data_IF_095799579149
#
_entry.id   IF_095799579149
#
_cell.length_a   1.000
_cell.length_b   1.000
_cell.length_c   1.000
_cell.angle_alpha   90.00
_cell.angle_beta   90.00
_cell.angle_gamma   90.00
#
_symmetry.space_group_name_H-M   'P 1'
#
loop_
_entity.id
_entity.type
_entity.pdbx_description
1 polymer ?
#
# COMPACT_ATOMS: atom_id res chain seq x y z
N UNK A 1 21.42 0.86 -28.54
CA UNK A 1 21.22 2.13 -29.18
C UNK A 1 19.85 2.90 -28.86
N UNK A 2 19.32 2.57 -27.79
CA UNK A 2 17.91 2.59 -27.22
C UNK A 2 17.96 4.39 -27.17
N UNK A 3 16.73 4.57 -27.73
CA UNK A 3 16.05 6.21 -27.54
C UNK A 3 15.10 6.52 -26.02
N UNK A 4 15.34 7.28 -26.09
CA UNK A 4 14.21 7.77 -25.27
C UNK A 4 12.46 7.91 -25.61
N UNK A 5 11.91 7.36 -24.91
CA UNK A 5 10.22 6.73 -25.61
C UNK A 5 10.18 5.21 -25.40
N UNK A 6 8.73 5.45 -25.74
CA UNK A 6 8.06 4.23 -26.67
C UNK A 6 8.89 3.22 -27.48
N UNK A 7 9.62 1.94 -27.04
CA UNK A 7 9.89 1.61 -28.10
C UNK A 7 9.56 -0.15 -28.41
N UNK A 8 9.49 -0.89 -28.89
CA UNK A 8 9.24 -2.38 -29.37
C UNK A 8 10.38 -3.08 -29.53
N UNK A 9 10.92 -3.94 -27.98
CA UNK A 9 12.12 -4.39 -28.23
C UNK A 9 12.24 -5.94 -28.80
N UNK A 10 13.53 -6.19 -29.29
CA UNK A 10 13.62 -7.48 -29.24
C UNK A 10 14.88 -8.30 -28.07
N UNK A 11 14.68 -9.00 -28.28
CA UNK A 11 15.23 -10.28 -26.91
C UNK A 11 16.63 -9.48 -26.97
N UNK A 12 17.61 -8.88 -28.20
CA UNK A 12 18.76 -8.36 -27.35
C UNK A 12 19.07 -6.58 -26.87
N UNK A 13 17.81 -5.93 -27.54
CA UNK A 13 17.79 -4.56 -27.05
C UNK A 13 17.12 -4.93 -25.45
N UNK A 14 16.49 -5.63 -25.16
CA UNK A 14 15.43 -5.92 -24.19
C UNK A 14 16.60 -6.52 -22.63
N UNK A 15 17.19 -7.34 -23.45
CA UNK A 15 18.48 -7.89 -22.34
C UNK A 15 19.31 -6.77 -21.99
N UNK A 16 19.99 -5.62 -22.65
CA UNK A 16 20.51 -4.74 -22.94
C UNK A 16 20.14 -3.62 -21.62
N UNK A 17 18.38 -3.35 -22.47
CA UNK A 17 17.59 -2.50 -20.99
C UNK A 17 17.81 -3.10 -20.05
N UNK A 18 17.57 -4.11 -19.49
CA UNK A 18 17.55 -4.69 -17.65
C UNK A 18 18.92 -5.04 -17.30
N UNK A 19 20.05 -5.11 -18.37
CA UNK A 19 21.43 -4.66 -17.47
C UNK A 19 21.78 -3.65 -17.49
N UNK A 20 21.26 -2.97 -18.22
CA UNK A 20 22.12 -1.06 -18.25
C UNK A 20 22.18 -0.69 -16.55
N UNK A 21 23.49 -0.05 -16.38
CA UNK A 21 23.67 0.20 -14.89
C UNK A 21 24.13 1.85 -14.53
N UNK A 22 24.08 2.46 -15.46
CA UNK A 22 24.55 4.01 -15.87
C UNK A 22 23.65 5.03 -15.48
N UNK A 23 22.59 4.25 -14.76
CA UNK A 23 21.86 5.85 -14.10
C UNK A 23 22.21 6.58 -13.14
N UNK A 24 21.56 7.68 -13.43
CA UNK A 24 22.03 8.72 -12.71
C UNK A 24 21.61 8.66 -10.61
N UNK A 25 20.65 7.67 -10.84
CA UNK A 25 19.96 7.22 -9.54
C UNK A 25 20.57 5.68 -9.44
N UNK A 26 21.31 5.12 -10.03
CA UNK A 26 22.36 3.81 -9.73
C UNK A 26 21.30 2.61 -10.00
N UNK A 27 21.84 1.80 -8.95
CA UNK A 27 20.75 0.60 -8.97
C UNK A 27 19.30 0.32 -8.64
N UNK A 28 18.95 1.37 -8.12
CA UNK A 28 17.33 1.86 -7.59
C UNK A 28 16.92 2.22 -9.12
N UNK A 29 16.94 2.89 -9.92
CA UNK A 29 16.84 3.54 -11.52
C UNK A 29 16.96 1.84 -12.18
N UNK A 30 17.44 1.44 -11.85
CA UNK A 30 17.97 -0.09 -12.90
C UNK A 30 16.56 -1.34 -12.19
N UNK A 31 15.95 -1.39 -11.25
CA UNK A 31 15.01 -1.67 -10.32
C UNK A 31 13.66 -1.12 -10.60
N UNK A 32 13.68 0.30 -11.56
CA UNK A 32 12.35 0.57 -11.85
C UNK A 32 12.28 0.08 -13.45
N UNK A 33 13.37 0.68 -14.12
CA UNK A 33 13.51 0.08 -15.44
C UNK A 33 13.08 -1.51 -15.87
N UNK A 34 13.87 -2.73 -14.68
CA UNK A 34 13.44 -4.04 -14.25
C UNK A 34 12.00 -4.08 -14.31
N UNK A 35 11.23 -3.90 -13.50
CA UNK A 35 9.99 -3.51 -12.89
C UNK A 35 8.90 -3.18 -14.13
N UNK A 36 9.35 -1.73 -14.71
CA UNK A 36 8.81 -1.29 -16.29
C UNK A 36 8.85 -2.49 -17.36
N UNK A 37 9.72 -3.19 -17.54
CA UNK A 37 10.01 -3.92 -18.28
C UNK A 37 9.52 -5.38 -17.88
N UNK A 38 8.75 -5.63 -16.81
CA UNK A 38 7.59 -6.81 -16.16
C UNK A 38 6.50 -6.21 -16.40
N UNK A 39 6.08 -5.02 -16.26
CA UNK A 39 4.78 -4.36 -16.63
C UNK A 39 4.68 -4.57 -17.88
N UNK A 40 5.60 -4.56 -18.80
CA UNK A 40 5.53 -4.86 -20.56
C UNK A 40 5.60 -6.29 -21.03
N UNK A 41 5.68 -7.18 -20.17
CA UNK A 41 6.25 -8.17 -20.33
C UNK A 41 4.51 -9.14 -19.92
N UNK A 42 3.62 -8.76 -18.78
CA UNK A 42 2.59 -8.91 -17.97
C UNK A 42 1.72 -8.13 -19.38
N UNK A 43 1.51 -7.10 -19.83
CA UNK A 43 0.62 -6.78 -20.73
C UNK A 43 0.62 -7.61 -21.82
N UNK A 44 1.77 -7.98 -22.59
CA UNK A 44 1.96 -8.49 -23.69
C UNK A 44 1.27 -10.01 -22.90
N UNK A 45 1.56 -10.43 -22.42
CA UNK A 45 0.94 -11.75 -22.07
C UNK A 45 -0.52 -11.37 -22.32
N UNK A 46 -1.38 -10.40 -21.13
CA UNK A 46 -2.61 -10.45 -21.02
C UNK A 46 -3.43 -10.26 -22.53
N UNK A 47 -2.45 -10.07 -23.43
CA UNK A 47 -2.93 -9.65 -24.90
C UNK A 47 -3.47 -10.78 -25.49
N UNK A 48 -4.88 -9.96 -25.94
CA UNK A 48 -5.67 -11.42 -27.08
C UNK A 48 -4.75 -12.15 -27.89
N UNK A 49 -3.60 -11.39 -28.40
CA UNK A 49 -2.89 -12.28 -29.73
C UNK A 49 -2.00 -13.04 -28.97
N UNK A 50 -1.48 -12.78 -28.00
CA UNK A 50 -0.85 -14.11 -27.10
C UNK A 50 -1.31 -14.79 -25.79
N UNK A 51 -2.68 -14.72 -25.75
CA UNK A 51 -3.14 -15.63 -24.62
C UNK A 51 -3.72 -16.80 -25.47
N UNK A 52 -3.98 -16.86 -26.82
CA UNK A 52 -4.36 -17.90 -27.67
C UNK A 52 -3.24 -19.23 -27.78
N UNK A 53 -1.92 -18.66 -27.44
CA UNK A 53 -0.71 -19.37 -27.89
C UNK A 53 0.08 -19.57 -26.15
N UNK A 54 -0.51 -18.95 -25.25
CA UNK A 54 -0.13 -19.21 -24.45
C UNK A 54 0.56 -20.36 -23.59
N UNK A 55 -0.39 -21.43 -23.67
CA UNK A 55 0.25 -22.66 -23.17
C UNK A 55 1.39 -23.23 -24.17
N UNK A 56 1.67 -23.24 -25.40
CA UNK A 56 2.71 -23.46 -25.85
C UNK A 56 3.72 -22.90 -26.09
N UNK A 57 3.77 -21.37 -25.48
CA UNK A 57 4.69 -20.44 -25.50
C UNK A 57 5.55 -20.92 -24.17
N UNK A 58 4.32 -20.89 -22.97
CA UNK A 58 5.42 -21.74 -21.32
C UNK A 58 5.66 -22.76 -21.14
N UNK A 59 4.73 -23.55 -22.44
CA UNK A 59 5.73 -25.32 -22.97
C UNK A 59 7.66 -25.17 -23.25
N UNK A 60 7.27 -24.26 -23.82
CA UNK A 60 8.33 -23.92 -24.82
C UNK A 60 9.28 -23.25 -24.07
N UNK A 61 9.46 -22.37 -23.04
CA UNK A 61 9.33 -21.52 -21.63
C UNK A 61 10.44 -22.17 -21.04
N UNK A 62 9.69 -23.48 -20.24
CA UNK A 62 9.96 -23.87 -19.11
C UNK A 62 10.74 -24.43 -18.40
N UNK A 63 11.82 -25.14 -19.63
CA UNK A 63 13.15 -25.63 -19.47
C UNK A 63 14.06 -24.82 -19.12
N UNK A 64 14.25 -23.90 -19.87
CA UNK A 64 15.00 -22.46 -19.75
C UNK A 64 14.87 -21.81 -18.51
N UNK A 65 13.91 -22.04 -17.94
CA UNK A 65 13.27 -21.15 -16.08
C UNK A 65 13.79 -22.42 -15.18
N UNK A 66 14.69 -21.93 -14.04
CA UNK A 66 14.59 -22.46 -12.90
C UNK A 66 14.27 -22.02 -12.16
N UNK A 67 12.79 -23.54 -11.83
CA UNK A 67 11.67 -22.83 -10.74
C UNK A 67 11.47 -24.47 -10.10
N UNK A 68 10.59 -24.12 -8.75
CA UNK A 68 10.19 -25.00 -8.35
C UNK A 68 8.68 -25.55 -8.23
N UNK A 69 8.48 -24.31 -9.14
CA UNK A 69 6.27 -25.00 -9.92
C UNK A 69 6.84 -25.56 -10.97
N UNK A 70 5.60 -26.52 -10.74
CA UNK A 70 5.80 -27.75 -11.84
C UNK A 70 4.98 -26.95 -12.92
N UNK A 71 5.15 -27.55 -14.29
CA UNK A 71 4.67 -27.08 -15.31
C UNK A 71 3.18 -27.22 -15.19
N UNK A 72 2.42 -28.37 -15.11
CA UNK A 72 1.22 -28.29 -14.56
C UNK A 72 0.63 -27.25 -13.43
N UNK A 73 1.52 -26.79 -12.79
CA UNK A 73 0.57 -25.80 -12.14
C UNK A 73 0.82 -24.38 -12.94
N UNK A 74 2.09 -24.50 -13.52
CA UNK A 74 2.08 -22.87 -14.12
C UNK A 74 0.85 -22.99 -14.98
N UNK A 75 0.51 -24.34 -15.86
CA UNK A 75 -0.87 -23.84 -16.89
C UNK A 75 -2.30 -24.00 -16.10
N UNK A 76 -1.89 -24.52 -14.87
CA UNK A 76 -3.22 -24.34 -14.11
C UNK A 76 -3.73 -22.51 -13.82
N UNK A 77 -2.58 -21.63 -13.55
CA UNK A 77 -3.19 -20.62 -13.20
C UNK A 77 -3.70 -20.02 -14.58
N UNK A 78 -3.30 -20.60 -15.83
CA UNK A 78 -3.98 -20.17 -17.23
C UNK A 78 -5.60 -19.89 -17.17
N UNK A 79 -6.56 -20.70 -16.18
CA UNK A 79 -7.67 -20.63 -15.97
C UNK A 79 -8.35 -19.70 -14.97
N UNK A 80 -7.57 -18.89 -14.05
CA UNK A 80 -7.72 -17.74 -13.50
C UNK A 80 -7.02 -15.89 -14.54
N UNK A 81 -6.68 -16.47 -15.56
CA UNK A 81 -5.75 -15.53 -16.05
C UNK A 81 -6.81 -14.06 -16.59
N UNK A 82 -8.08 -14.80 -16.59
CA UNK A 82 -9.31 -13.52 -17.14
C UNK A 82 -9.35 -12.95 -15.47
N UNK A 83 -9.16 -12.99 -14.56
CA UNK A 83 -9.13 -12.46 -12.75
C UNK A 83 -8.36 -11.62 -12.72
N UNK A 84 -7.40 -11.88 -12.92
CA UNK A 84 -6.02 -11.12 -13.17
C UNK A 84 -6.07 -9.71 -13.53
N UNK A 85 -6.05 -8.75 -13.02
CA UNK A 85 -6.19 -7.14 -13.95
C UNK A 85 -4.71 -6.67 -13.48
N UNK A 86 -4.63 -5.94 -14.73
CA UNK A 86 -3.15 -5.34 -14.52
C UNK A 86 -2.88 -3.92 -13.73
N UNK A 87 -4.45 -3.57 -13.79
CA UNK A 87 -4.52 -2.32 -12.54
C UNK A 87 -4.27 -2.54 -11.49
N UNK A 88 -4.29 -3.88 -10.90
CA UNK A 88 -3.93 -4.46 -9.13
C UNK A 88 -2.44 -4.63 -9.40
N UNK A 89 -1.76 -4.69 -10.78
CA UNK A 89 -0.40 -5.10 -10.89
C UNK A 89 0.59 -4.06 -9.89
N UNK A 90 1.37 -4.60 -9.12
CA UNK A 90 2.20 -3.74 -8.27
C UNK A 90 3.77 -3.97 -8.35
N UNK A 91 4.51 -2.95 -8.01
CA UNK A 91 5.53 -3.38 -8.12
C UNK A 91 5.96 -2.46 -6.62
N UNK A 92 7.09 -3.28 -5.81
CA UNK A 92 7.94 -2.10 -4.50
C UNK A 92 9.29 -2.95 -4.45
N UNK A 93 9.93 -1.59 -4.15
CA UNK A 93 11.23 -1.82 -3.81
C UNK A 93 11.15 -1.90 -2.11
N UNK A 94 12.02 -2.93 -1.65
CA UNK A 94 12.31 -3.02 -0.45
C UNK A 94 13.21 -1.73 0.28
N UNK A 95 12.64 -1.42 1.20
CA UNK A 95 13.01 0.24 1.70
C UNK A 95 14.03 0.21 2.54
N UNK A 96 15.16 1.55 1.85
CA UNK A 96 16.03 1.30 2.33
C UNK A 96 17.37 2.69 1.35
N UNK A 97 18.22 2.87 2.03
CA UNK A 97 19.20 3.38 1.52
C UNK A 97 20.66 2.67 0.78
N UNK A 98 21.31 3.17 0.11
CA UNK A 98 22.44 2.45 -0.14
C UNK A 98 23.61 3.90 0.34
N UNK A 99 24.89 3.18 1.31
CA UNK A 99 25.88 3.66 1.56
C UNK A 99 27.14 3.04 1.69
N UNK A 100 28.76 3.82 1.46
CA UNK A 100 29.53 3.29 0.60
C UNK A 100 30.99 3.74 1.76
N UNK A 101 30.27 4.89 2.67
CA UNK A 101 31.45 5.52 3.46
C UNK A 101 32.49 4.45 4.20
N UNK A 102 31.42 3.39 4.64
CA UNK A 102 32.66 2.67 5.85
C UNK A 102 33.23 1.65 5.04
N UNK A 103 32.93 1.79 3.63
CA UNK A 103 33.66 1.01 3.05
C UNK A 103 33.05 -0.38 1.68
N UNK A 104 33.16 -1.34 1.49
CA UNK A 104 32.05 -1.52 0.47
C UNK A 104 30.89 -1.37 0.22
N UNK A 105 30.43 -0.48 -0.81
CA UNK A 105 29.04 -0.52 -1.63
C UNK A 105 28.15 -1.18 -0.78
N UNK A 106 26.97 -1.14 0.42
CA UNK A 106 25.71 -1.57 0.94
C UNK A 106 24.48 -0.99 0.52
N UNK A 107 23.22 -1.87 0.77
CA UNK A 107 21.92 -1.45 0.71
C UNK A 107 21.64 -1.43 1.97
N UNK A 108 21.05 -0.44 3.24
CA UNK A 108 20.43 -0.83 4.47
C UNK A 108 19.28 -0.66 4.08
N UNK A 109 18.81 -1.76 4.69
CA UNK A 109 17.12 -1.50 4.85
C UNK A 109 16.38 -0.83 5.62
N UNK A 110 15.52 -0.26 5.73
CA UNK A 110 14.83 0.45 6.92
C UNK A 110 13.88 -0.66 6.99
N UNK A 111 13.89 -1.30 8.63
CA UNK A 111 13.03 -2.22 9.02
C UNK A 111 11.64 -1.56 8.87
N UNK A 112 11.87 -0.62 9.96
CA UNK A 112 10.06 0.54 9.61
C UNK A 112 9.50 0.42 9.23
N UNK A 113 10.00 1.17 7.49
CA UNK A 113 8.83 0.89 6.46
C UNK A 113 9.07 -0.27 5.38
N UNK A 114 9.85 -1.42 6.18
CA UNK A 114 9.68 -2.73 5.95
C UNK A 114 8.60 -3.15 6.35
N UNK A 115 8.64 -3.32 7.74
CA UNK A 115 7.35 -3.88 7.94
C UNK A 115 5.91 -3.35 8.06
N UNK A 116 6.02 -2.17 7.64
CA UNK A 116 4.89 -1.15 7.14
C UNK A 116 4.39 -1.72 5.69
N UNK A 117 5.11 -1.68 4.69
CA UNK A 117 5.40 -2.41 3.28
C UNK A 117 4.97 -3.80 3.36
N UNK A 118 5.22 -4.52 3.80
CA UNK A 118 4.87 -6.20 4.31
C UNK A 118 3.45 -6.13 4.84
N UNK A 119 3.01 -5.15 5.66
CA UNK A 119 1.40 -4.83 6.50
C UNK A 119 0.76 -5.05 5.34
N UNK A 120 0.91 -4.08 4.14
CA UNK A 120 0.12 -3.23 2.93
C UNK A 120 -0.16 -4.10 2.06
N UNK A 121 1.12 -5.15 2.05
CA UNK A 121 1.06 -5.90 0.48
C UNK A 121 0.43 -7.55 0.87
N UNK A 122 1.14 -7.81 1.57
CA UNK A 122 0.50 -9.48 2.12
C UNK A 122 -0.45 -9.51 3.52
N UNK A 123 -0.64 -8.73 3.57
CA UNK A 123 -2.02 -8.62 4.94
C UNK A 123 -3.58 -7.94 4.56
N UNK A 124 -4.41 -8.58 4.03
CA UNK A 124 -6.16 -7.65 3.93
C UNK A 124 -5.83 -7.16 4.65
N UNK A 125 -5.73 -5.68 4.78
CA UNK A 125 -6.66 -4.48 5.36
C UNK A 125 -7.29 -4.28 5.65
N UNK A 126 -8.51 -4.62 4.57
CA UNK A 126 -10.04 -4.64 4.50
C UNK A 126 -10.60 -5.14 5.61
N UNK A 127 -11.52 -4.57 5.81
CA UNK A 127 -12.60 -4.98 7.05
C UNK A 127 -13.74 -5.69 6.46
N UNK A 128 -14.25 -7.14 6.69
CA UNK A 128 -14.66 -7.55 6.47
C UNK A 128 -16.66 -7.26 6.52
N UNK A 129 -17.11 -6.62 5.16
CA UNK A 129 -18.33 -5.63 4.90
C UNK A 129 -18.26 -4.77 3.97
N UNK A 130 -17.22 -4.65 3.22
CA UNK A 130 -17.39 -3.11 2.47
C UNK A 130 -17.69 -3.94 0.89
N UNK A 131 -18.81 -3.60 0.31
CA UNK A 131 -18.53 -3.81 -0.98
C UNK A 131 -18.09 -2.88 -1.91
N UNK A 132 -16.88 -3.47 -2.49
CA UNK A 132 -16.11 -2.48 -3.68
C UNK A 132 -16.91 -2.21 -4.67
N UNK A 133 -17.49 -0.99 -4.64
CA UNK A 133 -18.05 -0.76 -5.96
C UNK A 133 -17.20 -0.57 -7.09
N UNK A 134 -17.31 -1.01 -8.45
CA UNK A 134 -15.92 -0.68 -9.52
C UNK A 134 -16.19 0.80 -9.60
N UNK A 135 -15.40 1.54 -9.40
CA UNK A 135 -15.63 3.03 -9.57
C UNK A 135 -14.71 2.75 -10.82
N UNK A 136 -14.94 3.30 -12.18
CA UNK A 136 -14.10 3.60 -13.41
C UNK A 136 -13.98 5.10 -13.40
N UNK A 137 -12.63 5.75 -12.94
CA UNK A 137 -12.47 7.04 -13.03
C UNK A 137 -11.40 7.45 -12.17
N UNK A 138 -10.02 7.87 -12.95
CA UNK A 138 -9.20 8.72 -12.67
C UNK A 138 -8.70 9.44 -11.46
N UNK A 139 -7.56 8.52 -10.99
CA UNK A 139 -6.85 9.44 -9.70
C UNK A 139 -6.75 10.94 -9.86
N UNK A 140 -7.50 11.77 -9.19
CA UNK A 140 -7.29 12.89 -8.16
C UNK A 140 -7.06 12.18 -6.75
N UNK A 141 -5.41 12.52 -6.48
CA UNK A 141 -4.75 12.46 -5.75
C UNK A 141 -5.43 13.43 -4.40
N UNK A 142 -6.99 13.14 -3.34
CA UNK A 142 -7.61 13.65 -2.16
C UNK A 142 -6.32 14.50 -1.70
N UNK A 143 -6.34 15.63 -1.66
CA UNK A 143 -5.00 15.87 -0.82
C UNK A 143 -5.61 16.50 1.44
N UNK A 144 -4.60 15.75 1.93
CA UNK A 144 -5.43 15.22 3.43
C UNK A 144 -5.11 16.91 3.64
N UNK A 145 -6.21 17.77 4.21
CA UNK A 145 -6.12 18.71 4.56
C UNK A 145 -6.12 18.76 6.15
N UNK A 146 -4.86 19.18 6.78
CA UNK A 146 -4.61 19.36 8.08
C UNK A 146 -5.38 20.46 8.62
N UNK A 147 -6.26 20.58 9.71
CA UNK A 147 -6.61 21.38 10.33
C UNK A 147 -6.81 21.25 11.93
N UNK A 148 -5.29 22.16 12.47
CA UNK A 148 -5.31 21.78 14.54
C UNK A 148 -6.37 22.74 14.60
N UNK A 149 -7.31 23.37 14.01
CA UNK A 149 -8.24 24.22 14.78
C UNK A 149 -9.43 23.05 15.37
N UNK A 150 -9.79 21.87 14.72
CA UNK A 150 -10.93 20.82 15.43
C UNK A 150 -10.64 20.42 17.16
N UNK A 151 -12.21 20.61 17.49
CA UNK A 151 -12.06 20.18 18.72
C UNK A 151 -12.71 19.10 18.48
N UNK A 152 -11.72 18.26 19.62
CA UNK A 152 -11.34 16.78 19.43
C UNK A 152 -12.07 16.05 20.74
N UNK A 153 -12.44 15.28 20.92
CA UNK A 153 -12.98 14.11 21.97
C UNK A 153 -12.72 12.89 21.69
N UNK A 154 -12.14 12.08 22.67
CA UNK A 154 -11.25 10.74 22.68
C UNK A 154 -11.86 10.15 23.77
N UNK A 155 -12.50 8.67 23.52
CA UNK A 155 -12.90 8.07 23.82
C UNK A 155 -11.98 6.50 23.95
N UNK A 156 -11.69 5.77 25.06
CA UNK A 156 -11.26 4.32 25.41
C UNK A 156 -12.11 3.24 25.69
N UNK A 157 -12.05 2.51 24.11
CA UNK A 157 -13.22 1.25 24.48
C UNK A 157 -12.13 -0.10 24.86
N UNK A 158 -11.03 0.56 24.61
CA UNK A 158 -10.10 -0.76 25.03
C UNK A 158 -10.38 -1.59 26.32
N UNK A 159 -10.43 -0.78 27.82
CA UNK A 159 -10.51 -0.93 29.39
C UNK A 159 -8.82 -1.06 29.85
N UNK A 160 -8.15 -0.64 28.66
CA UNK A 160 -6.32 -0.22 29.30
C UNK A 160 -6.67 1.18 29.99
N UNK A 161 -6.15 1.16 31.37
CA UNK A 161 -6.32 2.54 32.26
C UNK A 161 -4.79 3.81 31.62
N UNK A 162 -5.60 4.45 31.04
CA UNK A 162 -4.79 5.85 30.90
C UNK A 162 -3.85 5.53 29.63
N UNK A 163 -5.14 4.98 28.01
CA UNK A 163 -5.01 4.76 27.02
C UNK A 163 -5.19 6.06 26.41
N UNK A 164 -6.41 6.88 26.91
CA UNK A 164 -7.25 8.20 26.11
C UNK A 164 -6.07 9.33 26.55
N UNK A 165 -5.58 9.29 28.08
CA UNK A 165 -4.87 10.20 28.54
C UNK A 165 -3.40 10.27 27.35
N UNK A 166 -2.91 9.19 27.41
CA UNK A 166 -1.48 9.01 26.73
C UNK A 166 -1.96 9.53 25.17
N UNK A 167 -2.63 9.26 24.64
CA UNK A 167 -3.47 9.61 23.17
C UNK A 167 -3.35 11.12 23.16
N UNK A 168 -4.33 11.64 24.18
CA UNK A 168 -4.50 12.74 24.22
C UNK A 168 -3.19 13.93 24.03
N UNK A 169 -2.39 13.37 25.27
CA UNK A 169 -1.01 13.98 25.09
C UNK A 169 -0.26 13.84 23.70
N UNK A 170 -0.37 12.87 23.03
CA UNK A 170 0.65 12.77 21.84
C UNK A 170 -0.37 14.07 20.93
N UNK A 171 -1.40 14.44 20.08
CA UNK A 171 -2.18 15.13 19.69
C UNK A 171 -2.04 16.55 20.55
N UNK A 172 -2.23 17.00 21.73
CA UNK A 172 -1.89 18.08 22.51
C UNK A 172 -0.29 18.28 22.08
N UNK A 173 0.44 17.31 22.23
CA UNK A 173 2.31 17.92 21.69
C UNK A 173 2.09 18.11 20.28
N UNK A 174 1.10 17.29 19.24
CA UNK A 174 0.75 18.17 17.68
C UNK A 174 0.40 19.19 17.25
N UNK A 175 0.09 19.74 18.42
CA UNK A 175 -0.69 21.33 18.24
C UNK A 175 -2.67 20.83 18.24
N UNK A 176 -3.25 19.47 18.54
CA UNK A 176 -4.31 19.72 18.66
C UNK A 176 -4.93 20.09 20.06
N UNK A 177 -6.63 20.47 19.93
CA UNK A 177 -6.89 21.32 20.97
C UNK A 177 -8.24 19.38 21.59
N UNK A 178 -7.59 19.36 22.66
CA UNK A 178 -8.47 17.77 23.04
C UNK A 178 -8.98 18.10 24.53
N UNK A 179 -10.36 19.06 23.76
CA UNK A 179 -11.69 18.96 24.83
C UNK A 179 -12.20 17.46 25.52
N UNK A 180 -12.00 16.65 25.79
CA UNK A 180 -12.64 15.48 26.10
C UNK A 180 -12.02 14.34 26.31
N UNK A 181 -11.23 13.44 27.40
CA UNK A 181 -11.41 12.14 27.30
C UNK A 181 -12.32 11.33 28.46
N UNK A 182 -12.87 10.22 27.77
CA UNK A 182 -13.60 9.18 28.89
C UNK A 182 -13.88 8.03 28.29
N UNK A 183 -14.28 7.58 29.45
CA UNK A 183 -14.79 6.04 28.70
C UNK A 183 -15.47 6.03 27.95
N UNK A 184 -15.53 4.72 26.84
CA UNK A 184 -16.95 3.82 25.91
C UNK A 184 -17.33 3.01 26.44
N UNK A 185 -18.69 3.51 26.64
CA UNK A 185 -19.47 2.36 27.43
C UNK A 185 -20.19 1.23 26.93
N UNK A 186 -20.04 1.82 25.00
CA UNK A 186 -20.55 0.26 24.72
C UNK A 186 -19.90 -1.24 24.49
N UNK A 187 -20.00 -1.72 25.40
CA UNK A 187 -19.13 -2.82 25.30
C UNK A 187 -18.69 -3.30 23.70
N UNK A 188 -17.46 -3.90 23.30
CA UNK A 188 -17.56 -4.52 22.06
C UNK A 188 -16.61 -3.70 20.63
N UNK A 189 -16.56 -2.09 20.69
CA UNK A 189 -15.60 -1.91 19.79
C UNK A 189 -14.25 -2.75 19.25
N UNK A 190 -14.12 -3.69 18.50
CA UNK A 190 -12.89 -4.39 17.86
C UNK A 190 -12.04 -2.88 17.37
N UNK A 191 -12.42 -2.14 16.63
CA UNK A 191 -11.90 -1.48 15.80
C UNK A 191 -11.89 -0.14 16.05
N UNK A 192 -10.81 1.00 15.96
CA UNK A 192 -11.18 2.34 16.33
C UNK A 192 -12.16 2.83 15.04
N UNK A 193 -13.03 4.13 15.20
CA UNK A 193 -13.80 4.70 15.04
C UNK A 193 -13.39 5.81 14.88
N UNK A 194 -13.41 6.90 13.88
CA UNK A 194 -13.33 8.32 14.24
C UNK A 194 -14.58 8.76 13.39
N UNK A 195 -15.68 9.64 14.35
CA UNK A 195 -16.73 10.25 13.97
C UNK A 195 -16.29 11.46 13.83
N UNK A 196 -16.98 12.11 12.70
CA UNK A 196 -16.99 14.12 12.39
C UNK A 196 -18.04 14.50 11.83
N UNK A 197 -17.53 16.10 12.11
CA UNK A 197 -18.67 16.77 11.21
C UNK A 197 -18.51 16.75 9.77
N UNK A 198 -17.44 17.01 9.70
CA UNK A 198 -16.72 17.30 8.30
C UNK A 198 -15.44 16.15 8.50
N UNK A 199 -16.17 14.97 7.01
CA UNK A 199 -15.58 13.81 6.96
C UNK A 199 -13.60 14.34 6.07
N UNK A 200 -14.34 15.34 5.19
CA UNK A 200 -12.50 15.53 5.24
C UNK A 200 -11.22 16.03 6.44
N UNK A 201 -11.83 16.60 7.25
CA UNK A 201 -11.09 16.68 8.24
C UNK A 201 -10.31 15.66 9.32
N UNK A 202 -11.43 14.41 9.00
CA UNK A 202 -11.04 12.96 9.76
C UNK A 202 -10.05 12.39 9.43
N UNK A 203 -9.68 12.34 7.87
CA UNK A 203 -8.53 11.66 7.25
C UNK A 203 -7.09 12.02 7.80
N UNK A 204 -6.56 13.31 8.02
CA UNK A 204 -5.85 13.65 8.93
C UNK A 204 -5.37 13.10 10.69
N UNK A 205 -6.22 12.83 10.86
CA UNK A 205 -6.36 11.83 11.99
C UNK A 205 -5.72 9.96 11.51
N UNK A 206 -5.55 9.39 10.57
CA UNK A 206 -5.91 8.05 10.07
C UNK A 206 -4.47 8.05 10.49
N UNK A 207 -3.52 8.91 10.52
CA UNK A 207 -1.94 8.42 10.58
C UNK A 207 -2.21 8.17 12.50
N UNK A 208 -2.81 8.76 13.06
CA UNK A 208 -2.72 8.26 14.25
C UNK A 208 -3.20 7.47 14.86
N UNK A 209 -4.28 7.00 14.31
CA UNK A 209 -5.25 5.61 14.74
C UNK A 209 -5.28 4.81 13.33
N UNK A 210 -4.52 4.17 13.26
CA UNK A 210 -4.30 2.93 12.36
C UNK A 210 -5.52 1.97 12.27
N UNK A 211 -6.41 1.68 11.14
CA UNK A 211 -7.25 1.09 10.77
C UNK A 211 -8.20 1.90 11.36
N UNK A 212 -8.58 3.31 11.89
CA UNK A 212 -9.77 3.92 12.01
C UNK A 212 -11.11 3.66 11.02
N UNK A 213 -12.17 3.10 11.15
CA UNK A 213 -13.19 4.07 11.00
C UNK A 213 -13.67 5.16 10.43
N UNK A 214 -13.72 5.99 9.46
CA UNK A 214 -14.32 7.46 9.64
C UNK A 214 -15.98 7.57 9.20
N UNK A 215 -17.10 7.91 10.09
CA UNK A 215 -18.03 7.77 9.83
C UNK A 215 -18.46 9.68 9.99
N UNK A 216 -19.51 9.84 9.51
CA UNK A 216 -19.60 11.25 9.69
C UNK A 216 -20.94 11.19 10.89
N UNK A 217 -21.00 12.39 11.27
CA UNK A 217 -22.16 12.54 12.40
C UNK A 217 -22.05 13.88 12.38
N UNK A 218 -23.04 14.74 12.30
CA UNK A 218 -23.22 15.90 12.50
C UNK A 218 -23.45 16.38 14.11
N UNK A 219 -24.12 15.35 14.73
CA UNK A 219 -25.03 15.96 15.72
C UNK A 219 -23.54 15.40 17.68
N UNK A 220 -22.54 15.20 16.93
CA UNK A 220 -21.65 15.27 17.24
C UNK A 220 -21.28 17.32 18.35
N UNK A 221 -21.12 16.45 19.75
CA UNK A 221 -20.50 17.90 20.61
C UNK A 221 -19.43 18.45 19.98
N UNK A 222 -18.57 17.86 19.83
CA UNK A 222 -16.97 18.30 19.17
C UNK A 222 -16.97 18.05 17.68
N UNK A 223 -15.95 18.58 17.31
CA UNK A 223 -16.09 18.41 15.68
C UNK A 223 -15.50 16.82 15.13
N UNK A 224 -14.44 16.33 15.99
CA UNK A 224 -14.12 15.21 15.86
C UNK A 224 -14.17 13.99 16.97
N UNK A 225 -14.71 13.04 17.10
CA UNK A 225 -15.15 11.70 18.17
C UNK A 225 -13.96 11.16 17.57
N UNK A 226 -12.54 10.50 18.74
CA UNK A 226 -11.65 9.49 18.31
C UNK A 226 -12.20 8.24 19.50
N UNK A 227 -12.96 7.10 19.00
CA UNK A 227 -12.71 6.17 19.75
C UNK A 227 -11.75 4.64 19.23
N UNK A 228 -11.10 4.80 20.65
CA UNK A 228 -10.03 4.04 20.07
C UNK A 228 -9.94 2.35 20.96
N UNK A 229 -10.39 1.22 19.97
CA UNK A 229 -11.11 -0.15 19.88
C UNK A 229 -10.06 -0.50 20.29
N UNK A 230 -10.08 -1.77 20.45
CA UNK A 230 -9.02 -3.27 21.34
C UNK A 230 -8.13 -3.34 20.29
N UNK A 231 -8.14 -3.18 18.58
CA UNK A 231 -7.10 -3.78 17.85
C UNK A 231 -6.07 -2.57 17.44
N UNK A 232 -6.25 -1.29 17.88
CA UNK A 232 -5.12 0.01 18.26
C UNK A 232 -4.44 -0.46 18.78
N UNK A 233 -4.23 -1.43 19.59
CA UNK A 233 -2.82 -1.29 20.85
C UNK A 233 -2.31 -2.24 20.89
N UNK A 234 -1.35 -2.35 19.68
CA UNK A 234 0.11 -2.91 19.84
C UNK A 234 1.32 -2.01 19.64
#
# INVERSE_FOLDING_TARGET
NLKEGQQHLDAEDAEGLVRFRYYPRGDEARVEMQQTFLKAVAEKVMSAEMRSNLPNIITRLFPYVKTDIKLTEVLGYLGILDEFSLSGLEFHIVPGYGDDREGPSYYYINEEELDELIKDVFYDTTVAGEEVQEEVGVNEEEEIVTDKSVTIAIYNATGQKGLAGSFKNKLENLGYKVGKIDNYDKNDLEDSTIYAKDMSKAKQFLQYVEGADIKQDSSLEYDIEIIIGKESVR
#
